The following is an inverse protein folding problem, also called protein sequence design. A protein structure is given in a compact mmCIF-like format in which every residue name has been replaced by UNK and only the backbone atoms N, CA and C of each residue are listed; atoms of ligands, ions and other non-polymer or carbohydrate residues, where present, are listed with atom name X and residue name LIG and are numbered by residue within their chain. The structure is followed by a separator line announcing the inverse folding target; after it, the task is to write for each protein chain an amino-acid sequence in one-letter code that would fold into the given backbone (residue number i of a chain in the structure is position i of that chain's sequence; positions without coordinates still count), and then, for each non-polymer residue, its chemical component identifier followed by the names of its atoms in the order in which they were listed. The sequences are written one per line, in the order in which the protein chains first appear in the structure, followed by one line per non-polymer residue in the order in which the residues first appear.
data_IF_751537387838
#
_entry.id   IF_751537387838
#
_cell.length_a   1.000
_cell.length_b   1.000
_cell.length_c   1.000
_cell.angle_alpha   90.00
_cell.angle_beta   90.00
_cell.angle_gamma   90.00
#
_symmetry.space_group_name_H-M   'P 1'
#
loop_
_entity.id
_entity.type
_entity.pdbx_description
1 polymer ?
#
# COMPACT_ATOMS: atom_id res chain seq x y z
N UNK A 1 -23.59 5.83 8.66
CA UNK A 1 -22.32 5.85 9.05
C UNK A 1 -21.62 4.96 7.72
N UNK A 2 -20.27 5.28 7.55
CA UNK A 2 -19.88 4.27 6.79
C UNK A 2 -17.78 3.93 6.48
N UNK A 3 -17.91 2.82 7.30
CA UNK A 3 -16.30 2.37 7.69
C UNK A 3 -16.32 1.23 7.40
N UNK A 4 -14.74 1.34 7.34
CA UNK A 4 -14.15 -0.53 6.70
C UNK A 4 -14.77 -1.88 7.97
N UNK A 5 -14.66 -1.61 8.81
CA UNK A 5 -15.59 -2.35 10.19
C UNK A 5 -17.00 -2.62 9.91
N UNK A 6 -17.76 -2.02 9.46
CA UNK A 6 -18.95 -2.61 8.56
C UNK A 6 -18.80 -4.02 7.48
N UNK A 7 -19.98 -4.73 8.26
CA UNK A 7 -19.78 -5.90 6.60
C UNK A 7 -20.26 -5.29 5.45
N UNK A 8 -20.07 -6.02 4.44
CA UNK A 8 -19.93 -5.86 2.98
C UNK A 8 -21.51 -5.56 2.41
N UNK A 9 -22.02 -6.39 3.44
CA UNK A 9 -23.73 -6.04 2.55
C UNK A 9 -24.68 -5.06 3.49
N UNK A 10 -23.75 -4.32 4.69
CA UNK A 10 -24.22 -3.01 5.52
C UNK A 10 -23.68 -1.78 4.58
N UNK A 11 -22.75 -1.94 4.05
CA UNK A 11 -22.17 -0.81 3.23
C UNK A 11 -22.91 -0.97 2.25
N UNK A 12 -23.26 -1.69 1.06
CA UNK A 12 -24.26 -1.60 0.08
C UNK A 12 -25.26 -1.10 0.35
N UNK A 13 -25.76 -1.46 1.16
CA UNK A 13 -27.61 -1.11 1.92
C UNK A 13 -27.10 0.37 2.21
N UNK A 14 -26.05 0.77 2.59
CA UNK A 14 -25.84 2.20 2.84
C UNK A 14 -25.48 3.15 1.67
N UNK A 15 -24.70 2.61 0.33
CA UNK A 15 -24.60 3.04 -0.76
C UNK A 15 -25.59 3.36 -1.22
N UNK A 16 -26.84 2.72 -1.42
CA UNK A 16 -27.62 2.48 -2.42
C UNK A 16 -28.53 3.39 -1.65
N UNK A 17 -28.86 3.27 -0.22
CA UNK A 17 -29.84 4.65 0.59
C UNK A 17 -29.38 5.86 0.36
N UNK A 18 -28.06 6.34 0.36
CA UNK A 18 -27.56 7.56 -0.42
C UNK A 18 -27.69 7.51 -1.70
N UNK A 19 -27.10 7.09 -2.37
CA UNK A 19 -27.32 6.73 -3.79
C UNK A 19 -28.75 7.37 -4.54
N UNK A 20 -29.66 6.73 -4.00
CA UNK A 20 -31.25 7.03 -3.73
C UNK A 20 -31.68 7.97 -3.42
N UNK A 21 -31.07 8.64 -2.29
CA UNK A 21 -31.44 10.22 -2.02
C UNK A 21 -32.36 9.67 -0.74
N UNK A 22 -32.21 8.31 -0.34
CA UNK A 22 -33.09 7.75 1.10
C UNK A 22 -32.45 8.68 2.32
N UNK A 23 -31.01 8.22 2.28
CA UNK A 23 -29.98 9.26 3.28
C UNK A 23 -29.51 10.15 2.29
N UNK A 24 -29.43 11.17 3.60
CA UNK A 24 -29.16 12.36 2.98
C UNK A 24 -27.81 12.88 3.39
N UNK A 25 -27.61 12.48 4.70
CA UNK A 25 -25.77 13.01 4.72
C UNK A 25 -24.97 11.06 5.46
N UNK A 26 -24.08 10.94 4.93
CA UNK A 26 -23.16 10.32 5.01
C UNK A 26 -21.79 10.52 5.65
N UNK A 27 -21.74 10.22 7.05
CA UNK A 27 -20.29 10.41 7.93
C UNK A 27 -19.25 9.05 7.73
N UNK A 28 -18.17 9.30 6.81
CA UNK A 28 -17.76 8.03 6.83
C UNK A 28 -15.91 7.84 6.98
N UNK A 29 -15.14 7.31 6.82
CA UNK A 29 -13.86 7.34 7.03
C UNK A 29 -13.03 7.82 5.65
N UNK A 30 -11.94 7.36 5.58
CA UNK A 30 -10.92 8.06 4.38
C UNK A 30 -11.17 6.80 3.56
N UNK A 31 -11.48 5.37 3.91
CA UNK A 31 -11.63 4.30 2.82
C UNK A 31 -12.49 4.37 1.96
N UNK A 32 -13.81 5.43 2.40
CA UNK A 32 -14.62 5.54 1.09
C UNK A 32 -14.22 6.30 0.32
N UNK A 33 -13.32 7.60 0.36
CA UNK A 33 -12.65 8.33 -0.77
C UNK A 33 -11.86 7.72 -1.48
N UNK A 34 -11.24 6.30 -1.33
CA UNK A 34 -10.45 5.88 -2.36
C UNK A 34 -11.63 4.73 -3.53
N UNK A 35 -12.45 3.93 -3.04
CA UNK A 35 -13.15 2.80 -3.37
C UNK A 35 -14.36 2.51 -4.24
N UNK A 36 -15.59 3.91 -3.59
CA UNK A 36 -16.65 3.85 -4.36
C UNK A 36 -16.33 4.71 -4.50
N UNK A 37 -17.81 5.04 -6.03
CA UNK A 37 -18.34 5.85 -6.70
C UNK A 37 -19.31 6.75 -5.90
N UNK A 38 -19.38 7.42 -5.40
CA UNK A 38 -20.49 7.99 -4.60
C UNK A 38 -20.14 9.64 -4.58
N UNK A 39 -20.54 9.97 -5.48
CA UNK A 39 -20.51 11.71 -5.25
C UNK A 39 -21.79 12.41 -4.55
N UNK A 40 -21.33 13.67 -4.06
CA UNK A 40 -22.21 14.17 -3.20
C UNK A 40 -22.51 15.78 -3.77
N UNK A 41 -23.76 16.18 -3.94
CA UNK A 41 -23.83 17.68 -3.73
C UNK A 41 -22.74 18.48 -2.86
N UNK A 42 -22.08 18.33 -2.27
CA UNK A 42 -21.66 18.59 -0.88
C UNK A 42 -20.60 17.22 -0.14
N UNK A 43 -19.40 18.04 0.26
CA UNK A 43 -18.44 17.43 1.27
C UNK A 43 -17.84 18.12 1.96
N UNK A 44 -17.40 17.61 3.55
CA UNK A 44 -17.47 18.20 4.19
C UNK A 44 -16.29 17.38 5.09
N UNK A 45 -14.94 18.05 4.97
CA UNK A 45 -13.73 17.56 5.60
C UNK A 45 -13.59 17.77 7.06
N UNK A 46 -14.23 17.21 8.01
CA UNK A 46 -13.84 17.61 9.31
C UNK A 46 -12.76 17.39 10.21
N UNK A 47 -11.75 16.85 9.74
CA UNK A 47 -10.69 17.38 10.27
C UNK A 47 -9.24 16.77 9.21
N UNK A 48 -8.40 17.57 9.09
CA UNK A 48 -7.44 17.51 8.41
C UNK A 48 -5.62 16.73 8.83
N UNK A 49 -6.14 15.84 10.10
CA UNK A 49 -5.22 15.11 10.97
C UNK A 49 -5.78 13.73 11.15
N UNK A 50 -5.22 12.83 10.96
CA UNK A 50 -5.31 11.44 10.50
C UNK A 50 -3.95 10.58 11.69
N UNK A 51 -4.54 9.97 12.95
CA UNK A 51 -3.30 9.30 13.18
C UNK A 51 -2.18 8.15 12.60
N UNK A 52 -1.18 8.28 12.78
CA UNK A 52 -0.71 7.32 11.67
C UNK A 52 0.14 6.15 12.93
N UNK A 53 0.36 5.19 12.68
CA UNK A 53 1.26 4.33 13.41
C UNK A 53 2.44 4.39 13.78
N UNK A 54 3.18 4.84 15.08
CA UNK A 54 4.72 4.96 15.38
C UNK A 54 4.69 6.84 14.97
N UNK A 55 3.69 7.47 14.33
CA UNK A 55 3.96 8.81 14.36
C UNK A 55 3.25 9.83 15.12
N UNK A 56 2.20 9.33 15.27
CA UNK A 56 1.12 10.11 16.45
C UNK A 56 0.11 10.62 15.33
N UNK A 57 -0.63 11.62 15.69
CA UNK A 57 -1.51 12.94 14.84
C UNK A 57 -0.62 13.31 13.68
N UNK A 58 -0.84 13.22 12.78
CA UNK A 58 -0.31 13.94 11.54
C UNK A 58 -0.84 14.14 10.56
N UNK A 59 -0.55 15.30 9.78
CA UNK A 59 -1.69 15.52 8.53
C UNK A 59 -1.79 14.91 7.44
N UNK A 60 -2.99 14.97 6.64
CA UNK A 60 -3.19 14.07 5.27
C UNK A 60 -2.33 14.74 4.63
N UNK A 61 -2.38 13.79 3.43
CA UNK A 61 -1.85 14.59 2.15
C UNK A 61 -2.34 15.20 1.68
N UNK A 62 -1.83 16.29 0.45
CA UNK A 62 -2.61 17.51 -0.43
C UNK A 62 -3.53 16.50 -1.33
N UNK A 63 -2.72 15.28 -1.79
CA UNK A 63 -3.41 14.51 -2.53
C UNK A 63 -4.74 13.74 -1.98
N UNK A 64 -4.68 13.26 -1.01
CA UNK A 64 -6.12 12.73 0.18
C UNK A 64 -6.84 13.82 0.22
N UNK A 65 -6.47 15.17 0.68
CA UNK A 65 -7.58 16.26 0.70
C UNK A 65 -8.19 16.66 -0.81
N UNK A 66 -7.56 16.55 -2.04
CA UNK A 66 -7.90 16.78 -3.30
C UNK A 66 -8.64 15.76 -3.71
N UNK A 67 -8.79 14.17 -3.26
CA UNK A 67 -9.12 13.15 -3.48
C UNK A 67 -10.83 13.03 -2.90
N UNK A 68 -10.77 13.53 -1.48
CA UNK A 68 -11.77 13.70 -0.52
C UNK A 68 -12.65 15.11 -1.57
N UNK A 69 -12.11 16.62 -1.27
CA UNK A 69 -13.22 17.62 -2.13
C UNK A 69 -13.61 17.26 -3.73
N UNK A 70 -12.81 16.59 -4.32
CA UNK A 70 -13.34 16.08 -5.87
C UNK A 70 -14.38 14.93 -6.05
N UNK A 71 -15.21 14.50 -4.86
CA UNK A 71 -16.52 13.88 -4.67
C UNK A 71 -17.59 14.98 -4.65
N UNK A 72 -17.14 16.46 -4.37
CA UNK A 72 -18.44 17.50 -4.30
C UNK A 72 -18.28 17.81 -5.81
N UNK A 73 -19.83 17.52 -5.76
CA UNK A 73 -20.51 18.08 -7.03
C UNK A 73 -21.13 16.36 -7.79
N UNK A 74 -22.67 16.40 -7.77
CA UNK A 74 -22.88 15.00 -8.65
C UNK A 74 -22.97 15.76 -10.25
N UNK A 75 -22.07 15.12 -11.16
CA UNK A 75 -22.46 15.25 -13.27
C UNK A 75 -23.92 14.69 -13.09
N UNK A 76 -24.52 15.86 -13.68
CA UNK A 76 -25.47 15.95 -14.28
C UNK A 76 -26.35 16.29 -13.50
N UNK A 77 -26.46 16.80 -12.24
CA UNK A 77 -27.26 16.67 -11.02
C UNK A 77 -27.57 18.02 -10.56
N UNK A 78 -26.40 18.50 -10.21
CA UNK A 78 -26.09 19.64 -9.59
C UNK A 78 -25.10 20.86 -10.90
N UNK A 79 -25.04 22.01 -10.54
CA UNK A 79 -24.16 23.34 -11.44
C UNK A 79 -23.00 22.96 -11.03
N UNK A 80 -22.95 23.14 -9.52
CA UNK A 80 -21.44 23.26 -8.94
C UNK A 80 -21.27 22.07 -7.85
N UNK A 81 -20.42 21.84 -7.09
CA UNK A 81 -19.97 21.48 -5.91
C UNK A 81 -19.64 22.03 -4.82
N UNK A 82 -19.94 22.00 -3.70
CA UNK A 82 -19.12 22.51 -2.61
C UNK A 82 -18.34 21.61 -1.63
N UNK A 83 -17.05 22.01 -1.58
CA UNK A 83 -16.38 21.27 -0.91
C UNK A 83 -15.61 22.17 0.53
N UNK A 84 -15.91 21.54 2.01
CA UNK A 84 -15.49 22.39 3.28
C UNK A 84 -14.75 21.63 3.94
N UNK A 85 -13.43 22.26 3.73
CA UNK A 85 -12.51 22.19 5.13
C UNK A 85 -12.81 22.72 6.53
N UNK A 86 -12.61 22.04 7.63
CA UNK A 86 -13.55 22.58 8.84
C UNK A 86 -11.62 22.89 9.26
N UNK A 87 -11.87 24.48 9.90
CA UNK A 87 -10.67 24.96 10.47
C UNK A 87 -11.15 25.60 12.08
N UNK A 88 -10.47 25.48 13.16
CA UNK A 88 -11.30 26.02 14.23
C UNK A 88 -10.39 27.64 14.43
N UNK A 89 -9.73 27.83 13.95
CA UNK A 89 -9.51 29.75 13.85
C UNK A 89 -9.92 30.27 12.33
N UNK A 90 -9.52 31.29 12.36
CA UNK A 90 -9.24 32.27 11.13
C UNK A 90 -7.69 32.20 10.28
N UNK A 91 -7.09 31.98 11.41
CA UNK A 91 -5.78 32.50 11.25
C UNK A 91 -5.34 30.77 10.70
N UNK A 92 -5.85 29.41 11.12
CA UNK A 92 -5.90 28.05 10.82
C UNK A 92 -6.86 28.20 9.27
N UNK A 93 -7.84 28.88 9.25
CA UNK A 93 -8.47 28.51 8.01
C UNK A 93 -7.50 28.94 6.61
N UNK A 94 -6.90 30.77 6.85
CA UNK A 94 -6.04 31.03 6.12
C UNK A 94 -4.40 29.92 5.70
N UNK A 95 -4.01 29.41 6.47
CA UNK A 95 -3.01 28.35 6.59
C UNK A 95 -3.59 26.92 5.75
N UNK A 96 -4.80 26.46 6.15
CA UNK A 96 -5.70 25.47 5.45
C UNK A 96 -5.71 25.88 4.09
N UNK A 97 -6.28 27.06 3.41
CA UNK A 97 -6.43 27.62 2.65
C UNK A 97 -5.21 27.33 1.07
N UNK A 98 -4.09 28.06 1.71
CA UNK A 98 -2.62 28.05 0.87
C UNK A 98 -2.17 26.82 0.64
N UNK A 99 -2.21 25.47 2.44
CA UNK A 99 -1.26 24.16 2.34
C UNK A 99 -2.37 23.37 1.42
N UNK A 100 -3.69 23.54 1.28
CA UNK A 100 -4.82 22.53 0.40
C UNK A 100 -5.53 23.05 -0.53
N UNK A 101 -6.49 24.17 -0.31
CA UNK A 101 -6.98 24.35 -1.40
C UNK A 101 -6.08 24.87 -2.73
N UNK A 102 -5.26 25.96 -2.48
CA UNK A 102 -4.67 26.58 -3.63
C UNK A 102 -3.59 25.38 -4.01
N UNK A 103 -2.91 24.51 -3.16
CA UNK A 103 -1.77 24.30 -3.34
C UNK A 103 -1.77 22.96 -4.57
N UNK A 104 -0.50 22.80 -5.29
CA UNK A 104 -0.97 21.04 -5.80
C UNK A 104 -0.60 19.94 -4.83
N UNK A 105 -1.44 18.96 -5.63
CA UNK A 105 -0.80 17.67 -4.79
C UNK A 105 0.98 17.05 -4.62
N UNK A 106 1.48 16.50 -3.93
CA UNK A 106 2.91 16.64 -3.59
C UNK A 106 3.26 15.39 -4.82
N UNK A 107 4.82 15.50 -5.52
CA UNK A 107 4.79 14.47 -6.50
C UNK A 107 5.03 13.34 -6.02
N UNK A 108 4.55 12.17 -6.60
CA UNK A 108 4.56 10.97 -6.50
C UNK A 108 5.89 10.30 -6.30
N UNK A 109 6.36 9.47 -5.37
CA UNK A 109 7.11 8.83 -5.20
C UNK A 109 7.08 7.65 -5.48
N UNK A 110 8.45 6.71 -6.08
CA UNK A 110 7.81 5.48 -5.89
C UNK A 110 8.26 4.54 -4.79
N UNK A 111 7.01 3.81 -4.39
CA UNK A 111 7.39 2.91 -3.42
C UNK A 111 7.66 1.68 -3.55
N UNK A 112 8.51 1.19 -4.51
CA UNK A 112 9.27 0.23 -5.04
C UNK A 112 10.96 0.07 -4.34
N UNK A 113 10.87 1.61 -3.82
CA UNK A 113 11.99 1.76 -3.06
C UNK A 113 11.85 1.33 -1.68
N UNK A 114 10.98 0.35 -0.82
CA UNK A 114 10.50 -0.02 -0.15
C UNK A 114 11.38 -1.85 -0.31
N UNK A 115 12.07 -1.67 1.05
CA UNK A 115 13.11 -3.45 1.02
C UNK A 115 12.17 -4.11 0.77
N UNK A 116 10.98 -4.99 1.34
CA UNK A 116 10.07 -5.52 0.92
C UNK A 116 9.61 -5.73 -0.25
N UNK A 117 8.93 -4.55 -1.35
CA UNK A 117 8.52 -4.72 -2.31
C UNK A 117 9.70 -4.94 -3.13
N UNK A 118 11.16 -5.01 -3.47
CA UNK A 118 11.81 -4.75 -3.80
C UNK A 118 12.67 -6.53 -4.08
N UNK A 119 12.42 -6.58 -2.75
CA UNK A 119 12.92 -8.25 -2.71
C UNK A 119 12.06 -9.17 -3.05
N UNK A 120 10.33 -8.96 -3.10
CA UNK A 120 9.62 -9.87 -3.79
C UNK A 120 9.65 -9.61 -5.34
N UNK A 121 9.76 -8.27 -5.77
CA UNK A 121 9.79 -7.94 -7.19
C UNK A 121 11.55 -8.86 -7.55
N UNK A 122 12.68 -8.79 -6.73
CA UNK A 122 13.91 -8.96 -7.27
C UNK A 122 13.63 -10.65 -7.53
N UNK A 123 12.97 -11.52 -6.27
CA UNK A 123 12.68 -12.87 -6.63
C UNK A 123 12.25 -13.32 -7.68
N UNK A 124 11.00 -12.98 -8.04
CA UNK A 124 9.66 -12.91 -9.26
C UNK A 124 10.47 -12.37 -10.18
N UNK A 125 11.39 -11.64 -10.80
CA UNK A 125 12.43 -11.25 -11.69
C UNK A 125 12.94 -12.78 -11.99
N UNK A 126 13.43 -13.35 -11.15
CA UNK A 126 14.60 -14.05 -11.40
C UNK A 126 13.56 -15.45 -11.76
N UNK A 127 12.49 -15.69 -10.94
CA UNK A 127 11.72 -16.97 -10.98
C UNK A 127 10.74 -16.95 -12.22
N UNK A 128 10.61 -15.64 -12.83
CA UNK A 128 10.13 -15.81 -14.14
C UNK A 128 10.93 -15.93 -15.60
N UNK A 129 12.16 -15.78 -15.14
CA UNK A 129 13.08 -16.12 -16.11
C UNK A 129 13.13 -14.75 -16.90
N UNK A 130 13.29 -13.51 -16.33
CA UNK A 130 13.16 -12.33 -16.78
C UNK A 130 14.69 -11.93 -16.64
N UNK A 131 14.90 -12.09 -15.57
CA UNK A 131 16.60 -11.60 -15.34
C UNK A 131 17.70 -12.98 -14.65
N UNK A 132 19.07 -13.39 -15.34
CA UNK A 132 19.34 -14.28 -15.17
C UNK A 132 20.68 -13.58 -14.39
N UNK A 133 20.71 -12.45 -14.67
CA UNK A 133 22.12 -11.60 -14.07
C UNK A 133 22.21 -10.42 -13.32
N UNK A 134 23.21 -9.93 -12.72
CA UNK A 134 23.20 -8.64 -11.77
C UNK A 134 22.96 -7.67 -12.91
N UNK A 135 23.60 -7.44 -13.41
CA UNK A 135 23.56 -6.57 -14.87
C UNK A 135 21.56 -6.44 -15.27
N UNK A 136 21.37 -7.85 -15.53
CA UNK A 136 20.35 -8.00 -16.35
C UNK A 136 18.35 -7.44 -15.56
N UNK A 137 18.66 -7.29 -14.28
CA UNK A 137 18.35 -6.95 -12.60
C UNK A 137 18.18 -5.55 -12.82
N UNK A 138 19.17 -5.03 -13.03
CA UNK A 138 19.57 -3.12 -13.27
C UNK A 138 18.74 -2.93 -14.27
N UNK A 139 18.95 -3.59 -15.31
CA UNK A 139 18.43 -3.29 -16.48
C UNK A 139 16.96 -3.27 -16.68
N UNK A 140 16.33 -4.35 -15.38
CA UNK A 140 14.90 -4.76 -15.53
C UNK A 140 14.66 -3.43 -14.24
N UNK A 141 14.95 -2.96 -13.25
CA UNK A 141 14.67 -2.24 -12.67
C UNK A 141 14.40 -0.87 -13.05
N UNK A 142 15.86 -0.74 -13.87
CA UNK A 142 15.96 0.72 -14.67
C UNK A 142 15.10 1.26 -15.24
N UNK A 143 13.90 0.31 -15.99
CA UNK A 143 13.04 0.73 -16.38
C UNK A 143 11.91 0.89 -15.52
N UNK A 144 11.81 0.85 -14.31
CA UNK A 144 10.95 0.77 -13.39
C UNK A 144 10.91 2.53 -13.55
N UNK A 145 9.68 3.00 -12.87
CA UNK A 145 9.43 4.09 -12.06
C UNK A 145 10.69 4.86 -11.65
N UNK A 146 10.98 3.85 -10.43
CA UNK A 146 11.95 4.03 -9.35
C UNK A 146 13.19 4.28 -10.12
N UNK A 147 13.66 3.23 -11.44
CA UNK A 147 14.90 3.71 -12.53
C UNK A 147 14.95 4.92 -12.90
N UNK A 148 13.64 5.39 -12.78
CA UNK A 148 13.82 6.52 -14.03
C UNK A 148 13.88 7.81 -12.92
N UNK A 149 13.21 7.74 -11.89
CA UNK A 149 13.60 9.00 -10.63
C UNK A 149 14.70 9.02 -10.11
N UNK A 150 15.73 7.86 -9.90
CA UNK A 150 16.56 7.90 -8.70
C UNK A 150 18.44 6.84 -9.88
N UNK A 151 18.05 6.87 -10.81
CA UNK A 151 18.92 6.35 -11.93
C UNK A 151 19.15 5.02 -11.34
N UNK A 152 19.69 3.84 -12.44
CA UNK A 152 20.35 2.82 -11.99
C UNK A 152 21.43 2.56 -10.82
N UNK A 153 22.34 3.41 -10.99
CA UNK A 153 23.67 3.05 -9.84
C UNK A 153 22.65 3.31 -8.27
N UNK A 154 21.62 3.84 -7.95
CA UNK A 154 21.51 3.64 -6.57
C UNK A 154 20.61 2.67 -6.11
N UNK A 155 20.04 2.01 -7.25
CA UNK A 155 19.62 0.55 -6.94
C UNK A 155 20.68 -0.72 -6.67
N UNK A 156 22.18 -0.61 -7.10
CA UNK A 156 22.78 -1.61 -7.31
C UNK A 156 23.46 -1.68 -5.79
N UNK A 157 23.91 -1.03 -5.02
CA UNK A 157 23.28 -1.61 -3.29
C UNK A 157 22.50 -1.97 -2.37
N UNK A 158 21.13 -1.83 -2.88
CA UNK A 158 20.11 -2.37 -2.73
C UNK A 158 19.93 -4.02 -3.18
N UNK A 159 19.83 -3.92 -4.43
CA UNK A 159 19.77 -5.39 -5.05
C UNK A 159 20.68 -6.09 -4.65
N UNK A 160 21.95 -5.75 -4.39
CA UNK A 160 23.05 -6.90 -4.00
C UNK A 160 23.22 -6.97 -2.50
N UNK A 161 22.23 -6.11 -1.86
CA UNK A 161 22.25 -6.79 -0.27
C UNK A 161 21.15 -8.11 -0.36
N UNK A 162 19.12 -7.74 -1.30
CA UNK A 162 18.84 -8.41 -1.91
C UNK A 162 19.14 -10.04 -2.01
N UNK A 163 19.97 -9.97 -3.05
CA UNK A 163 20.61 -11.07 -3.96
C UNK A 163 21.58 -12.06 -3.29
N UNK A 164 22.52 -11.10 -1.40
CA UNK A 164 22.93 -12.06 -0.45
C UNK A 164 21.48 -13.04 0.58
N UNK A 165 20.74 -11.64 0.45
CA UNK A 165 19.95 -12.35 1.30
C UNK A 165 18.80 -13.29 0.52
N UNK A 166 18.71 -13.50 -0.62
CA UNK A 166 17.52 -14.82 -1.01
C UNK A 166 18.52 -15.99 -1.30
N UNK A 167 19.63 -15.77 -1.46
CA UNK A 167 21.33 -16.47 -1.75
C UNK A 167 21.28 -17.64 -0.65
N UNK A 168 21.68 -16.53 0.45
CA UNK A 168 21.89 -17.38 2.02
C UNK A 168 20.33 -18.03 2.25
N UNK A 169 19.33 -17.64 2.25
CA UNK A 169 17.85 -18.07 2.24
C UNK A 169 17.45 -19.03 1.86
N UNK A 170 18.61 -19.85 0.55
CA UNK A 170 18.39 -21.09 0.20
C UNK A 170 17.01 -20.73 -1.25
N UNK A 171 16.82 -19.34 -1.68
CA UNK A 171 15.89 -18.91 -2.65
C UNK A 171 16.55 -18.73 -4.12
N UNK A 172 17.38 -18.66 -4.30
CA UNK A 172 18.31 -18.38 -5.35
C UNK A 172 19.19 -19.13 -5.23
N UNK A 173 20.05 -19.64 -6.68
CA UNK A 173 21.68 -20.05 -6.81
C UNK A 173 22.10 -19.82 -7.83
N UNK A 174 23.42 -19.45 -7.86
CA UNK A 174 24.09 -19.09 -8.88
C UNK A 174 25.41 -19.85 -9.66
N UNK A 175 24.81 -20.42 -10.70
CA UNK A 175 25.66 -21.28 -11.40
C UNK A 175 26.49 -20.67 -12.89
N UNK A 176 27.78 -20.63 -12.93
CA UNK A 176 28.36 -20.22 -14.43
C UNK A 176 27.86 -18.67 -14.77
N UNK A 177 28.06 -18.06 -13.31
CA UNK A 177 27.57 -16.50 -13.66
C UNK A 177 26.05 -15.93 -13.91
N UNK A 178 25.19 -16.84 -13.64
CA UNK A 178 23.76 -16.48 -14.09
C UNK A 178 23.43 -16.99 -12.35
N UNK A 179 22.44 -16.25 -12.33
CA UNK A 179 21.45 -16.63 -11.29
C UNK A 179 20.21 -17.04 -11.51
N UNK A 180 19.55 -18.37 -10.62
CA UNK A 180 18.46 -18.69 -10.83
C UNK A 180 17.60 -19.11 -9.80
N UNK A 181 16.35 -19.34 -9.62
CA UNK A 181 15.33 -19.75 -8.43
C UNK A 181 15.61 -21.09 -8.46
N UNK A 182 15.74 -21.00 -7.16
CA UNK A 182 15.42 -22.54 -6.07
C UNK A 182 14.06 -22.98 -6.10
N UNK A 183 13.44 -24.27 -6.60
CA UNK A 183 12.23 -24.75 -6.56
C UNK A 183 11.79 -23.86 -5.34
N UNK A 184 12.02 -23.52 -4.33
CA UNK A 184 11.96 -22.67 -2.85
C UNK A 184 11.37 -21.40 -3.42
N UNK A 185 12.64 -20.72 -3.74
CA UNK A 185 12.25 -19.23 -4.49
C UNK A 185 11.09 -19.50 -5.43
N UNK A 186 11.41 -20.22 -6.05
CA UNK A 186 10.11 -20.46 -7.88
C UNK A 186 8.75 -20.44 -6.54
N UNK A 187 8.88 -21.26 -5.68
CA UNK A 187 7.31 -21.73 -5.32
C UNK A 187 6.86 -20.39 -4.18
N UNK A 188 7.57 -19.65 -3.21
CA UNK A 188 7.45 -18.39 -3.13
C UNK A 188 7.17 -16.94 -3.58
N UNK A 189 7.70 -17.51 -5.31
CA UNK A 189 7.29 -16.33 -5.98
C UNK A 189 6.07 -16.37 -6.82
N UNK A 190 5.51 -17.59 -6.63
CA UNK A 190 4.13 -18.47 -7.47
C UNK A 190 3.13 -18.09 -6.51
N UNK A 191 3.42 -18.02 -4.81
CA UNK A 191 2.59 -17.64 -3.81
C UNK A 191 2.58 -16.14 -3.48
N UNK A 192 2.81 -15.39 -3.65
CA UNK A 192 2.94 -14.23 -4.14
C UNK A 192 3.40 -13.80 -2.62
N UNK A 193 3.96 -14.41 -1.73
CA UNK A 193 4.38 -14.14 -0.77
C UNK A 193 5.51 -13.36 -0.50
N UNK A 194 5.85 -12.75 0.80
CA UNK A 194 7.08 -11.93 0.67
C UNK A 194 8.10 -12.83 1.07
N UNK A 195 9.45 -12.86 0.44
CA UNK A 195 10.32 -13.93 0.59
C UNK A 195 10.94 -13.95 2.30
N UNK A 196 11.01 -13.05 3.21
CA UNK A 196 11.39 -12.84 4.67
C UNK A 196 10.06 -13.53 5.47
N UNK A 197 8.33 -13.26 5.28
CA UNK A 197 7.60 -13.92 5.83
C UNK A 197 7.63 -15.86 5.45
N UNK A 198 8.07 -15.95 4.30
CA UNK A 198 8.40 -17.41 3.39
C UNK A 198 9.28 -17.94 4.33
N UNK A 199 10.64 -17.14 4.90
CA UNK A 199 11.76 -17.91 5.83
C UNK A 199 11.18 -18.00 7.07
N UNK A 200 10.44 -17.35 7.86
CA UNK A 200 9.82 -17.23 8.55
C UNK A 200 9.10 -18.43 8.81
N UNK A 201 8.36 -18.62 8.25
CA UNK A 201 7.14 -20.30 7.71
C UNK A 201 8.07 -21.14 8.19
N UNK A 202 8.90 -21.15 7.27
CA UNK A 202 9.33 -22.06 6.96
C UNK A 202 10.81 -22.66 8.28
N UNK A 203 11.20 -21.41 8.73
CA UNK A 203 12.58 -21.88 10.26
C UNK A 203 11.38 -22.38 11.38
N UNK A 204 10.15 -21.78 11.28
CA UNK A 204 8.60 -21.68 12.19
C UNK A 204 8.43 -23.45 12.19
N UNK A 205 8.31 -23.56 10.73
CA UNK A 205 8.07 -25.54 10.54
C UNK A 205 9.34 -26.07 10.60
N UNK A 206 10.09 -26.00 10.69
CA UNK A 206 11.84 -26.47 11.23
C UNK A 206 11.88 -27.05 12.60
N UNK A 207 12.30 -25.79 13.22
CA UNK A 207 11.77 -25.97 14.39
C UNK A 207 11.23 -26.55 15.37
N UNK A 208 9.90 -26.67 14.72
CA UNK A 208 8.21 -27.50 14.77
C UNK A 208 7.67 -27.01 16.29
N UNK A 209 7.08 -27.27 16.49
CA UNK A 209 6.10 -27.10 18.42
C UNK A 209 6.24 -28.71 19.12
N UNK A 210 6.62 -28.83 20.64
CA UNK A 210 5.79 -30.00 21.30
C UNK A 210 4.96 -30.16 21.15
N UNK A 211 4.16 -29.40 20.83
CA UNK A 211 2.54 -30.09 20.50
C UNK A 211 2.03 -29.09 19.57
N UNK A 212 1.79 -29.64 18.08
CA UNK A 212 0.86 -28.63 17.21
C UNK A 212 -0.49 -28.40 17.48
N UNK A 213 -1.09 -27.38 17.37
CA UNK A 213 -2.17 -26.97 17.62
C UNK A 213 -2.89 -25.95 16.58
N UNK A 214 -4.18 -25.49 16.17
CA UNK A 214 -4.46 -25.01 15.28
C UNK A 214 -3.94 -23.09 16.07
N UNK A 215 -3.70 -23.44 16.93
CA UNK A 215 -2.86 -21.75 17.75
C UNK A 215 -1.54 -21.42 17.26
N UNK A 216 -0.86 -22.71 17.27
CA UNK A 216 0.30 -22.96 16.69
C UNK A 216 0.57 -22.20 15.14
N UNK A 217 -0.28 -22.57 14.82
CA UNK A 217 -0.17 -22.25 13.19
C UNK A 217 -0.97 -20.95 12.76
N UNK A 218 -1.70 -20.64 13.42
CA UNK A 218 -2.32 -19.13 13.76
C UNK A 218 -1.04 -17.96 14.08
N UNK A 219 -0.45 -18.84 15.05
CA UNK A 219 0.91 -17.50 16.07
C UNK A 219 1.84 -17.20 14.65
N UNK A 220 2.37 -18.45 13.88
CA UNK A 220 3.09 -18.58 13.00
C UNK A 220 2.78 -17.45 12.09
N UNK A 221 1.95 -17.58 11.40
CA UNK A 221 1.32 -16.71 10.36
C UNK A 221 1.06 -15.16 11.04
N UNK A 222 0.90 -14.85 12.16
CA UNK A 222 0.56 -13.85 12.81
C UNK A 222 1.85 -13.07 13.23
N UNK A 223 2.97 -13.76 12.72
CA UNK A 223 4.53 -13.55 13.12
C UNK A 223 5.15 -12.85 11.38
N UNK A 224 4.02 -13.24 10.29
CA UNK A 224 5.01 -12.70 9.13
C UNK A 224 4.44 -11.13 9.16
N UNK A 225 5.59 -10.42 8.21
CA UNK A 225 4.84 -9.01 7.71
C UNK A 225 3.90 -8.92 6.96
N UNK A 226 3.38 -10.05 6.04
CA UNK A 226 2.04 -10.58 5.84
C UNK A 226 0.71 -9.58 6.31
N UNK A 227 0.45 -10.24 7.59
CA UNK A 227 -0.01 -10.25 8.40
C UNK A 227 -0.13 -8.89 9.87
N UNK A 228 -1.07 -8.29 8.84
CA UNK A 228 -1.11 -7.18 10.37
C UNK A 228 -2.20 -7.53 11.07
N UNK A 229 -2.37 -7.75 12.66
CA UNK A 229 -3.29 -8.24 13.38
C UNK A 229 -4.68 -6.62 13.71
N UNK A 230 -5.03 -6.64 13.47
CA UNK A 230 -6.33 -6.13 13.43
C UNK A 230 -6.81 -5.86 15.20
#
# INVERSE_FOLDING_TARGET
FHHAGLRAEHRRIVEDSFRSGKIKILVATPTLAAGVNLPAKAVIIGSYHRFTPGYGMTRISILEYKQMSGRAGRPQYDAYGEATLIASSQDEAEELMESYILSKPEPLYSRLASESALRSHTLAAIASDYAHTDEGLLDFFGSTFYGYHYGPLGLRGPISSILRYLEREGMIIRKGGYIYASDFGRRVSELYIDPLSAVIIRDGLRLGARTVTDFTWLHLICRTPTCTPS
#
